data_IF_033409895794
#
_entry.id   IF_033409895794
#
_cell.length_a   1.000
_cell.length_b   1.000
_cell.length_c   1.000
_cell.angle_alpha   90.00
_cell.angle_beta   90.00
_cell.angle_gamma   90.00
#
_symmetry.space_group_name_H-M   'P 1'
#
loop_
_entity.id
_entity.type
_entity.pdbx_description
1 polymer ?
#
# COMPACT_ATOMS: atom_id res chain seq x y z
N UNK A 1 -15.62 -27.06 4.21
CA UNK A 1 -13.79 -26.91 4.73
C UNK A 1 -13.49 -25.53 5.33
N UNK A 2 -13.23 -26.05 7.14
CA UNK A 2 -13.32 -25.06 7.30
C UNK A 2 -11.65 -23.78 7.17
N UNK A 3 -12.10 -22.98 7.18
CA UNK A 3 -10.75 -22.07 6.21
C UNK A 3 -9.99 -21.96 7.75
N UNK A 4 -8.75 -22.25 7.51
CA UNK A 4 -7.79 -22.36 8.19
C UNK A 4 -7.34 -20.75 8.05
N UNK A 5 -7.83 -20.26 9.27
CA UNK A 5 -6.51 -18.90 9.28
C UNK A 5 -5.43 -18.85 9.35
N UNK A 6 -4.21 -18.57 8.75
CA UNK A 6 -3.15 -18.63 8.96
C UNK A 6 -2.37 -18.09 10.48
N UNK A 7 -1.39 -18.48 11.48
CA UNK A 7 -1.07 -18.04 12.06
C UNK A 7 0.54 -16.87 10.94
N UNK A 8 0.48 -15.59 11.29
CA UNK A 8 1.72 -15.19 10.68
C UNK A 8 3.32 -15.45 11.68
N UNK A 9 3.84 -16.08 10.91
CA UNK A 9 5.71 -15.86 11.42
C UNK A 9 6.01 -14.04 11.36
N UNK A 10 6.19 -13.56 12.14
CA UNK A 10 7.71 -12.58 12.45
C UNK A 10 8.78 -12.85 12.32
N UNK A 11 9.25 -12.53 11.03
CA UNK A 11 10.57 -12.60 10.61
C UNK A 11 11.35 -11.40 10.52
N UNK A 12 11.18 -10.02 10.60
CA UNK A 12 11.10 -8.55 11.20
C UNK A 12 10.97 -7.97 12.03
N UNK A 13 11.93 -7.15 12.52
CA UNK A 13 11.59 -5.71 13.61
C UNK A 13 10.37 -5.86 13.99
N UNK A 14 9.37 -5.51 15.03
CA UNK A 14 10.77 -5.63 15.96
C UNK A 14 10.63 -7.08 16.40
N UNK A 15 12.15 -6.89 17.08
CA UNK A 15 12.74 -8.15 17.92
C UNK A 15 11.65 -8.79 19.09
N UNK A 16 10.09 -8.03 19.16
CA UNK A 16 9.34 -8.37 20.33
C UNK A 16 8.58 -9.83 20.29
N UNK A 17 8.62 -10.55 21.09
CA UNK A 17 7.46 -11.65 21.01
C UNK A 17 6.38 -11.42 20.89
N UNK A 18 6.12 -11.94 19.35
CA UNK A 18 4.71 -11.59 18.74
C UNK A 18 3.39 -12.12 19.99
N UNK A 19 2.54 -11.96 19.80
CA UNK A 19 1.71 -13.13 20.81
C UNK A 19 1.21 -13.85 19.86
N UNK A 20 0.75 -15.01 19.81
CA UNK A 20 -0.07 -16.23 19.48
C UNK A 20 -1.20 -15.75 18.77
N UNK A 21 -1.11 -15.93 17.02
CA UNK A 21 -2.40 -15.38 16.17
C UNK A 21 -3.51 -16.06 16.91
N UNK A 22 -4.70 -15.62 16.95
CA UNK A 22 -5.95 -15.94 17.04
C UNK A 22 -6.78 -16.53 15.82
N UNK A 23 -7.97 -17.12 15.50
CA UNK A 23 -8.86 -17.31 14.22
C UNK A 23 -9.24 -16.32 13.75
N UNK A 24 -9.27 -15.00 14.79
CA UNK A 24 -10.33 -13.66 14.72
C UNK A 24 -9.60 -13.33 13.42
N UNK A 25 -9.97 -12.10 12.19
CA UNK A 25 -9.41 -11.43 11.71
C UNK A 25 -8.52 -10.17 12.65
N UNK A 26 -7.31 -10.38 12.30
CA UNK A 26 -6.75 -8.76 12.75
C UNK A 26 -7.16 -7.30 11.71
N UNK A 27 -7.37 -6.49 12.96
CA UNK A 27 -7.40 -5.13 12.43
C UNK A 27 -6.28 -4.49 11.95
N UNK A 28 -6.06 -3.89 11.04
CA UNK A 28 -5.17 -3.56 10.13
C UNK A 28 -5.08 -1.73 9.89
N UNK A 29 -4.04 -0.76 10.31
CA UNK A 29 -4.09 0.75 9.68
C UNK A 29 -3.10 0.23 8.73
N UNK A 30 -3.99 0.27 7.45
CA UNK A 30 -2.94 0.35 5.89
C UNK A 30 -3.18 1.69 5.31
N UNK A 31 -2.13 2.17 5.73
CA UNK A 31 -1.65 3.66 5.27
C UNK A 31 -1.02 3.64 4.09
N UNK A 32 -1.65 4.62 2.94
CA UNK A 32 -0.81 4.72 1.71
C UNK A 32 -0.22 5.95 2.16
N UNK A 33 0.73 6.06 1.69
CA UNK A 33 1.99 6.91 1.51
C UNK A 33 2.10 7.76 0.44
N UNK A 34 2.50 8.94 0.38
CA UNK A 34 2.99 9.90 -0.94
C UNK A 34 4.66 10.10 -0.14
N UNK A 35 6.01 10.43 -1.06
CA UNK A 35 6.45 11.29 -0.59
C UNK A 35 6.27 12.60 -0.88
N UNK A 36 7.13 13.05 0.18
CA UNK A 36 7.32 14.77 -0.17
C UNK A 36 8.29 15.23 -1.11
N UNK A 37 7.11 15.35 -2.30
CA UNK A 37 7.94 15.42 -3.59
C UNK A 37 7.67 16.55 -4.34
N UNK A 38 8.05 17.36 -5.67
CA UNK A 38 7.46 18.85 -5.92
C UNK A 38 6.24 18.89 -6.91
N UNK A 39 5.79 17.57 -7.00
CA UNK A 39 4.71 17.77 -7.50
C UNK A 39 3.37 18.70 -7.31
N UNK A 40 2.92 19.00 -8.14
CA UNK A 40 2.02 20.10 -8.23
C UNK A 40 0.66 19.99 -7.16
N UNK A 41 0.22 21.08 -6.28
CA UNK A 41 -0.97 20.90 -5.74
C UNK A 41 -2.27 20.09 -6.19
N UNK A 42 -2.52 20.53 -7.65
CA UNK A 42 -3.81 19.80 -8.10
C UNK A 42 -3.71 18.54 -9.21
N UNK A 43 -1.96 17.89 -9.02
CA UNK A 43 -1.67 16.82 -9.23
C UNK A 43 -1.78 15.85 -7.81
N UNK A 44 -1.56 16.23 -7.03
CA UNK A 44 -1.33 15.18 -5.83
C UNK A 44 -1.63 16.11 -4.21
N UNK A 45 -2.16 15.71 -4.30
CA UNK A 45 -3.14 16.01 -2.63
C UNK A 45 -1.49 16.29 -1.57
N UNK A 46 -1.64 17.05 -0.73
CA UNK A 46 -1.01 17.37 0.30
C UNK A 46 -1.50 17.15 1.80
N UNK A 47 -1.26 16.97 2.50
CA UNK A 47 -1.71 16.54 4.10
C UNK A 47 -1.16 17.68 4.64
N UNK A 48 -2.83 17.60 5.73
CA UNK A 48 -2.81 19.11 6.64
C UNK A 48 -1.09 19.30 7.42
N UNK A 49 0.18 20.27 7.14
CA UNK A 49 1.28 20.28 8.12
C UNK A 49 1.99 19.76 7.75
N UNK A 50 1.70 19.10 5.82
CA UNK A 50 2.91 18.01 5.63
C UNK A 50 3.89 19.21 4.47
N UNK A 51 5.23 18.53 4.39
CA UNK A 51 6.39 19.30 3.42
C UNK A 51 6.85 20.40 4.06
N UNK A 52 7.69 20.07 4.90
CA UNK A 52 7.72 21.35 5.47
C UNK A 52 9.46 22.11 5.19
N UNK A 53 9.64 23.46 4.81
CA UNK A 53 10.80 23.81 4.90
C UNK A 53 12.00 23.85 5.75
N UNK A 54 13.69 24.24 5.76
CA UNK A 54 14.46 23.99 7.06
C UNK A 54 13.90 24.82 8.18
N UNK A 55 13.16 25.87 8.10
CA UNK A 55 12.92 26.20 9.64
C UNK A 55 11.58 25.69 10.05
N UNK A 56 10.90 24.46 9.41
CA UNK A 56 9.76 23.60 9.91
C UNK A 56 8.55 24.48 9.56
N UNK A 57 8.44 25.20 8.67
CA UNK A 57 7.37 26.08 7.89
C UNK A 57 6.59 24.85 6.76
N UNK A 58 5.49 24.95 6.70
CA UNK A 58 4.92 24.52 5.65
C UNK A 58 5.21 25.30 4.62
N UNK A 59 5.66 24.19 3.56
CA UNK A 59 5.75 25.10 1.97
C UNK A 59 4.65 25.36 1.54
N UNK A 60 4.42 26.57 1.14
CA UNK A 60 3.04 27.06 0.34
C UNK A 60 3.21 26.03 -0.89
N UNK A 61 3.68 26.17 -2.30
CA UNK A 61 3.95 25.34 -3.15
C UNK A 61 4.88 24.42 -3.12
N UNK A 62 5.00 23.05 -3.06
CA UNK A 62 6.03 22.35 -3.19
C UNK A 62 6.81 22.51 -4.49
N UNK A 63 6.06 22.59 -5.66
CA UNK A 63 6.25 22.36 -6.87
C UNK A 63 7.38 23.73 -7.55
N UNK A 64 6.64 24.91 -6.50
CA UNK A 64 7.13 26.29 -7.12
C UNK A 64 8.44 26.66 -6.54
N UNK A 65 8.95 26.04 -5.22
CA UNK A 65 10.35 25.80 -4.84
C UNK A 65 10.31 24.57 -4.51
N UNK A 66 11.16 23.62 -4.93
CA UNK A 66 11.82 22.27 -4.54
C UNK A 66 12.84 22.10 -3.82
N UNK A 67 13.47 23.49 -3.80
CA UNK A 67 14.60 23.54 -3.12
C UNK A 67 14.65 23.50 -1.35
N UNK A 68 13.39 24.46 -1.21
CA UNK A 68 12.86 24.57 0.09
C UNK A 68 12.84 23.74 0.74
N UNK A 69 12.33 22.45 0.34
CA UNK A 69 12.00 20.91 0.86
C UNK A 69 13.34 20.33 1.76
N UNK A 70 12.46 20.22 3.44
CA UNK A 70 13.25 20.01 4.11
C UNK A 70 14.19 18.73 4.06
N UNK A 71 13.22 17.61 3.85
CA UNK A 71 13.51 15.98 3.59
C UNK A 71 14.30 16.24 2.47
N UNK A 72 14.66 16.46 1.52
CA UNK A 72 15.30 16.19 -0.39
C UNK A 72 14.79 17.26 -0.56
N UNK A 73 15.98 18.90 -1.42
CA UNK A 73 15.50 19.95 -2.45
C UNK A 73 15.42 19.36 -3.73
N UNK A 74 16.46 18.62 -3.90
CA UNK A 74 17.05 17.80 -5.04
C UNK A 74 15.41 16.50 -5.81
N UNK A 75 14.97 17.30 -6.75
CA UNK A 75 13.84 16.03 -7.38
C UNK A 75 14.43 15.02 -8.06
N UNK A 76 15.84 14.93 -8.40
CA UNK A 76 16.42 14.21 -8.69
C UNK A 76 17.00 13.06 -8.12
N UNK A 77 16.75 13.21 -6.28
CA UNK A 77 17.41 12.47 -5.35
C UNK A 77 16.70 11.96 -4.31
N UNK A 78 15.13 12.77 -4.88
CA UNK A 78 13.64 12.80 -3.55
C UNK A 78 13.46 11.39 -3.38
N UNK A 79 13.60 10.75 -4.52
CA UNK A 79 12.82 8.90 -4.24
C UNK A 79 13.91 8.50 -3.85
N UNK A 80 15.10 8.11 -3.65
CA UNK A 80 15.75 7.60 -3.66
C UNK A 80 16.53 7.58 -1.88
N UNK A 81 16.11 9.03 -1.75
CA UNK A 81 16.58 9.47 -0.29
C UNK A 81 15.44 8.98 0.68
N UNK A 82 14.06 9.14 0.02
CA UNK A 82 12.88 8.64 0.80
C UNK A 82 12.79 7.28 1.14
N UNK A 83 13.33 6.64 -0.47
CA UNK A 83 12.77 4.94 -0.17
C UNK A 83 14.10 4.53 0.89
N UNK A 84 15.26 5.32 1.15
CA UNK A 84 16.36 5.19 2.01
C UNK A 84 16.08 5.18 3.55
N UNK A 85 15.87 6.27 3.89
CA UNK A 85 15.35 7.14 5.27
C UNK A 85 13.98 6.34 5.28
N UNK A 86 12.94 5.62 4.52
CA UNK A 86 11.63 5.50 4.95
C UNK A 86 12.25 4.08 5.75
N UNK A 87 12.79 2.64 5.09
CA UNK A 87 13.49 1.74 5.07
C UNK A 87 14.63 1.89 6.54
N UNK A 88 15.66 1.99 6.23
CA UNK A 88 16.76 2.07 7.10
C UNK A 88 16.56 3.10 8.37
N UNK A 89 15.92 3.90 8.12
CA UNK A 89 15.54 4.86 9.60
C UNK A 89 14.46 5.07 10.21
N UNK A 90 13.63 5.36 9.54
CA UNK A 90 11.86 5.83 10.21
C UNK A 90 11.30 4.37 10.24
N UNK A 91 11.55 3.15 9.54
CA UNK A 91 10.58 2.30 10.48
C UNK A 91 11.58 1.37 11.02
N UNK A 92 12.71 1.48 11.63
CA UNK A 92 13.64 1.34 12.67
C UNK A 92 13.14 2.28 14.01
N UNK A 93 13.16 3.70 13.98
CA UNK A 93 12.99 4.62 14.22
C UNK A 93 11.22 4.15 15.06
N UNK A 94 10.11 3.88 14.30
CA UNK A 94 8.76 3.75 14.49
C UNK A 94 8.68 2.14 15.38
N UNK A 95 9.73 1.42 15.72
CA UNK A 95 9.50 0.24 16.32
C UNK A 95 10.65 0.41 18.11
N UNK A 96 11.33 1.04 17.73
CA UNK A 96 12.28 1.47 18.94
C UNK A 96 11.72 1.87 19.99
N UNK A 97 11.89 0.28 21.03
CA UNK A 97 10.96 0.78 22.40
C UNK A 97 12.44 2.12 23.25
N UNK A 98 12.05 3.02 23.31
CA UNK A 98 12.76 3.84 23.99
C UNK A 98 13.04 3.88 25.31
N UNK A 99 11.93 3.30 26.07
CA UNK A 99 12.16 3.42 27.71
C UNK A 99 12.05 1.96 27.78
N UNK A 100 12.93 1.49 29.36
CA UNK A 100 12.59 0.03 29.17
C UNK A 100 11.30 -0.51 29.46
N UNK A 101 10.71 0.34 29.92
CA UNK A 101 8.84 0.17 30.12
C UNK A 101 8.17 0.53 29.21
N UNK A 102 8.42 0.72 27.89
CA UNK A 102 7.46 0.83 26.82
C UNK A 102 7.19 -0.72 26.85
N UNK A 103 6.05 -0.87 26.53
CA UNK A 103 5.41 -2.14 26.44
C UNK A 103 4.26 -1.91 25.05
N UNK A 104 3.96 -0.85 24.66
CA UNK A 104 3.19 -0.37 23.70
C UNK A 104 3.15 -1.14 22.40
N UNK A 105 4.57 -1.47 21.77
CA UNK A 105 4.56 -2.12 20.73
C UNK A 105 4.68 -3.60 20.96
N UNK A 106 4.51 -4.09 21.97
CA UNK A 106 3.50 -5.49 22.49
C UNK A 106 2.34 -5.98 21.71
N UNK A 107 1.67 -4.19 21.54
CA UNK A 107 0.18 -4.60 20.73
C UNK A 107 0.25 -4.46 19.05
N UNK A 108 1.21 -4.27 18.66
CA UNK A 108 1.43 -4.34 17.05
C UNK A 108 2.06 -5.50 16.94
N UNK A 109 1.10 -6.63 16.08
CA UNK A 109 1.44 -7.33 15.47
C UNK A 109 2.45 -7.53 14.27
N UNK A 110 2.28 -7.32 13.45
CA UNK A 110 2.89 -7.09 12.15
C UNK A 110 2.98 -5.84 11.59
N UNK A 111 4.52 -5.59 11.57
CA UNK A 111 4.43 -4.16 10.67
C UNK A 111 6.04 -3.92 9.41
N UNK A 112 4.78 -3.49 8.15
CA UNK A 112 5.13 -3.72 6.89
C UNK A 112 5.42 -2.71 6.37
N UNK A 113 6.31 -2.28 5.87
CA UNK A 113 6.90 -1.09 5.09
C UNK A 113 6.77 -1.46 3.05
N UNK A 114 5.50 -1.59 2.14
CA UNK A 114 5.46 -1.89 0.91
C UNK A 114 5.99 -0.47 0.08
N UNK A 115 7.58 -0.57 -0.22
CA UNK A 115 7.84 0.53 -1.34
C UNK A 115 7.56 0.03 -2.47
N UNK A 116 6.64 0.86 -3.06
CA UNK A 116 6.47 1.00 -4.74
C UNK A 116 7.95 0.99 -5.29
N UNK A 117 7.88 -0.45 -5.95
CA UNK A 117 9.19 0.02 -7.40
C UNK A 117 8.61 0.48 -8.06
N UNK A 118 9.80 1.33 -8.26
CA UNK A 118 9.42 2.43 -9.93
C UNK A 118 9.41 1.73 -11.53
N UNK A 119 9.76 0.66 -11.36
CA UNK A 119 10.00 0.36 -12.83
C UNK A 119 9.07 -0.96 -12.64
N UNK A 120 8.27 -1.49 -11.64
CA UNK A 120 7.05 -2.71 -11.47
C UNK A 120 6.08 -2.45 -12.17
N UNK A 121 4.89 -3.86 -12.57
CA UNK A 121 4.10 -3.45 -12.99
C UNK A 121 3.21 -2.24 -12.71
N UNK A 122 2.15 -1.74 -13.55
CA UNK A 122 0.99 -0.80 -13.21
C UNK A 122 0.30 -0.87 -13.66
N UNK A 123 -1.31 -0.76 -13.31
CA UNK A 123 -2.48 -0.67 -13.89
C UNK A 123 -2.11 -0.18 -15.56
N UNK A 124 -1.33 1.10 -15.53
CA UNK A 124 -1.68 1.90 -17.12
C UNK A 124 -0.59 1.20 -17.80
N UNK A 125 0.40 0.67 -17.41
CA UNK A 125 1.63 -0.32 -17.84
C UNK A 125 1.73 -1.40 -17.30
N UNK A 126 1.17 -2.87 -18.03
CA UNK A 126 1.29 -4.01 -17.33
C UNK A 126 1.65 -4.53 -18.65
N UNK A 127 2.37 -5.64 -18.29
CA UNK A 127 2.92 -6.33 -19.38
C UNK A 127 1.51 -7.22 -20.21
N UNK A 128 1.96 -7.84 -21.21
CA UNK A 128 3.42 -7.98 -22.01
C UNK A 128 3.87 -6.46 -22.35
N UNK A 129 5.15 -5.84 -22.05
CA UNK A 129 5.23 -4.87 -22.62
C UNK A 129 5.71 -4.61 -24.35
N UNK A 130 4.69 -3.64 -25.12
CA UNK A 130 5.55 -3.39 -26.06
C UNK A 130 6.73 -2.53 -26.73
N UNK A 131 7.20 -2.71 -27.62
CA UNK A 131 8.09 -2.41 -28.61
C UNK A 131 7.44 -0.90 -28.98
N UNK A 132 7.62 0.09 -28.84
CA UNK A 132 7.58 1.12 -29.82
C UNK A 132 8.22 1.25 -31.63
N UNK A 133 7.07 0.99 -32.68
CA UNK A 133 6.88 1.06 -33.75
C UNK A 133 6.33 1.55 -34.40
N UNK A 134 6.70 1.64 -35.74
CA UNK A 134 5.81 2.67 -36.58
C UNK A 134 4.86 1.97 -37.25
N UNK A 135 3.85 2.45 -38.10
CA UNK A 135 2.43 2.15 -38.81
C UNK A 135 3.05 0.59 -39.69
N UNK A 136 4.29 0.14 -39.80
CA UNK A 136 5.05 -0.69 -40.70
C UNK A 136 5.37 -1.81 -39.75
N UNK A 137 5.28 -1.69 -38.66
CA UNK A 137 6.17 -2.76 -37.33
C UNK A 137 7.53 -2.86 -37.01
N UNK A 138 8.02 -1.55 -38.11
CA UNK A 138 9.14 -1.15 -37.47
C UNK A 138 9.82 -0.48 -36.63
N UNK A 139 11.35 -0.85 -35.81
CA UNK A 139 11.39 -0.10 -34.44
C UNK A 139 11.72 1.74 -35.04
N UNK A 140 11.29 2.62 -34.35
CA UNK A 140 12.05 4.13 -34.58
C UNK A 140 12.96 3.97 -34.60
N UNK A 141 13.75 4.72 -35.40
CA UNK A 141 15.36 4.87 -35.84
C UNK A 141 15.72 5.96 -33.88
N UNK A 142 14.79 6.39 -33.67
CA UNK A 142 14.94 7.16 -31.88
C UNK A 142 14.16 7.04 -30.98
N UNK A 143 14.32 7.02 -29.93
CA UNK A 143 13.35 6.91 -29.10
C UNK A 143 12.80 8.61 -28.65
N UNK A 144 13.47 9.80 -29.09
CA UNK A 144 12.88 10.31 -28.73
C UNK A 144 11.28 11.13 -29.77
N UNK A 145 10.12 11.43 -29.00
CA UNK A 145 8.94 11.76 -29.43
C UNK A 145 8.12 10.54 -29.51
N UNK A 146 8.40 9.28 -29.00
CA UNK A 146 8.16 7.90 -29.46
C UNK A 146 7.68 6.95 -28.26
N UNK A 147 8.37 7.45 -27.06
CA UNK A 147 7.82 6.90 -26.00
C UNK A 147 6.43 7.52 -24.90
N UNK A 148 5.99 6.69 -24.55
CA UNK A 148 4.75 7.39 -23.82
C UNK A 148 5.65 7.96 -22.34
N UNK A 149 4.69 9.12 -22.46
CA UNK A 149 5.01 9.63 -21.03
C UNK A 149 4.71 8.73 -19.44
N UNK A 150 5.38 8.92 -19.10
CA UNK A 150 5.39 7.98 -17.49
C UNK A 150 4.20 8.37 -16.79
N UNK A 151 3.27 7.22 -16.23
CA UNK A 151 2.03 7.54 -15.65
C UNK A 151 2.32 7.19 -14.15
N UNK A 152 2.58 7.94 -13.14
CA UNK A 152 2.83 7.53 -11.63
C UNK A 152 1.51 7.03 -10.75
N UNK A 153 1.63 6.04 -10.27
CA UNK A 153 0.62 5.70 -9.59
C UNK A 153 0.25 6.87 -8.44
N UNK A 154 -0.47 6.97 -7.96
CA UNK A 154 -1.09 7.55 -6.68
C UNK A 154 -0.54 7.85 -5.42
N UNK A 155 -0.06 6.78 -5.21
CA UNK A 155 0.91 6.23 -3.78
C UNK A 155 2.16 5.74 -3.99
N UNK A 156 3.15 6.71 -2.95
CA UNK A 156 4.31 5.98 -2.94
C UNK A 156 4.55 4.47 -2.44
N UNK A 157 3.72 4.15 -1.32
CA UNK A 157 4.02 2.81 -0.40
C UNK A 157 2.80 2.55 0.05
N UNK A 158 2.74 1.76 1.11
CA UNK A 158 2.32 1.71 2.08
C UNK A 158 2.34 1.07 3.32
N UNK A 159 2.31 1.84 4.27
CA UNK A 159 2.14 1.36 5.85
C UNK A 159 1.49 0.21 6.39
N UNK A 160 1.81 -0.90 6.80
CA UNK A 160 1.13 -2.02 6.95
C UNK A 160 1.19 -2.38 7.82
N UNK A 161 0.34 -1.99 9.60
CA UNK A 161 0.39 -2.44 11.02
C UNK A 161 -0.72 -3.23 11.28
N UNK A 162 -1.04 -4.33 11.71
CA UNK A 162 -1.69 -4.89 12.15
C UNK A 162 -1.79 -5.40 14.13
N UNK A 163 -3.30 -5.37 13.88
CA UNK A 163 -3.56 -5.25 15.59
C UNK A 163 -4.57 -6.56 16.00
N UNK A 164 -4.53 -6.59 16.84
CA UNK A 164 -5.51 -7.59 17.62
C UNK A 164 -6.93 -6.98 17.66
N UNK A 165 -7.13 -5.57 17.99
CA UNK A 165 -8.23 -4.80 18.03
C UNK A 165 -7.62 -3.10 17.67
N UNK A 166 -9.03 -2.13 17.84
CA UNK A 166 -8.89 -1.09 17.54
C UNK A 166 -8.59 -0.28 18.89
N UNK A 167 -8.60 -0.80 20.10
CA UNK A 167 -7.59 0.00 21.52
C UNK A 167 -6.36 -0.32 20.85
N UNK A 168 -6.03 -1.62 20.45
CA UNK A 168 -4.21 -1.26 20.48
C UNK A 168 -3.86 -0.87 19.65
N UNK A 169 -4.70 -0.28 18.64
CA UNK A 169 -3.47 1.16 17.36
C UNK A 169 -3.58 2.25 18.58
N UNK A 170 -4.64 2.79 19.18
CA UNK A 170 -4.43 3.90 20.51
C UNK A 170 -3.25 3.57 21.34
N UNK A 171 -3.07 2.68 21.48
CA UNK A 171 -1.97 2.32 22.98
C UNK A 171 -0.63 2.62 21.65
N UNK A 172 -0.44 2.11 20.41
CA UNK A 172 0.61 2.28 19.94
C UNK A 172 0.44 3.69 19.24
N UNK A 173 -0.05 4.52 18.89
CA UNK A 173 -0.11 5.58 17.80
C UNK A 173 -0.18 6.80 18.69
N UNK A 174 -0.92 6.73 20.13
CA UNK A 174 -0.77 7.43 21.35
C UNK A 174 0.04 8.00 22.20
N UNK A 175 1.35 6.55 22.01
CA UNK A 175 2.21 6.87 22.52
C UNK A 175 2.78 8.13 22.89
N UNK A 176 3.77 8.54 23.64
CA UNK A 176 4.32 10.27 23.87
C UNK A 176 5.58 10.04 22.70
N UNK A 177 6.04 9.17 22.74
CA UNK A 177 7.16 8.56 21.61
C UNK A 177 6.95 8.91 20.00
N UNK A 178 5.82 8.41 19.82
CA UNK A 178 5.11 8.10 18.47
C UNK A 178 5.03 9.72 18.47
N UNK A 179 4.09 10.66 19.56
CA UNK A 179 3.29 11.88 19.10
C UNK A 179 4.94 12.64 18.87
N UNK A 180 5.75 12.59 19.76
CA UNK A 180 6.73 13.64 19.84
C UNK A 180 8.36 13.57 18.89
N UNK A 181 8.17 12.43 18.47
CA UNK A 181 9.57 12.13 17.54
C UNK A 181 9.13 11.39 16.44
N UNK A 182 7.97 10.28 15.89
CA UNK A 182 7.57 10.22 14.76
C UNK A 182 6.59 10.72 13.89
N UNK A 183 4.84 11.30 14.78
CA UNK A 183 4.78 12.37 14.07
C UNK A 183 5.10 13.62 13.41
N UNK A 184 6.44 14.50 13.97
CA UNK A 184 6.82 15.90 13.18
C UNK A 184 7.55 15.21 12.25
N UNK A 185 8.39 14.07 12.14
CA UNK A 185 8.99 13.15 10.94
C UNK A 185 8.31 13.04 10.17
N UNK A 186 7.01 12.33 10.08
CA UNK A 186 6.43 12.00 9.21
C UNK A 186 5.35 13.20 8.43
N UNK A 187 5.12 14.88 9.22
CA UNK A 187 5.46 15.82 8.31
C UNK A 187 6.30 16.08 7.24
N UNK A 188 7.29 15.40 7.81
CA UNK A 188 8.87 16.10 7.02
C UNK A 188 9.04 15.03 5.84
N UNK A 189 8.67 13.86 6.27
CA UNK A 189 9.19 12.66 5.22
C UNK A 189 7.62 11.90 4.00
N UNK A 190 6.89 12.24 4.47
CA UNK A 190 5.64 12.32 3.72
C UNK A 190 4.97 13.44 2.92
N UNK A 191 4.62 13.67 1.94
CA UNK A 191 3.67 14.52 1.22
C UNK A 191 2.03 14.46 1.84
N UNK A 192 1.84 13.27 2.24
CA UNK A 192 0.18 12.97 2.56
C UNK A 192 0.37 11.25 3.35
N UNK A 193 -0.57 11.06 4.37
CA UNK A 193 -0.56 9.56 5.21
C UNK A 193 -2.37 9.81 5.16
N UNK A 194 -2.73 8.26 4.01
CA UNK A 194 -3.97 8.43 3.79
C UNK A 194 -4.20 6.99 4.34
N UNK A 195 -5.18 7.00 5.48
CA UNK A 195 -5.14 5.69 6.41
C UNK A 195 -6.40 5.18 5.83
N UNK A 196 -6.35 3.77 5.20
CA UNK A 196 -7.71 2.49 5.19
C UNK A 196 -7.63 1.63 6.57
N UNK A 197 -8.60 1.85 7.31
CA UNK A 197 -8.98 1.09 8.44
C UNK A 197 -9.51 0.23 8.19
N UNK A 198 -8.97 -1.74 8.34
CA UNK A 198 -9.37 -2.44 7.65
C UNK A 198 -9.52 -3.94 8.39
N UNK A 199 -10.10 -4.73 8.01
CA UNK A 199 -9.95 -5.63 8.59
C UNK A 199 -9.49 -7.11 7.51
N UNK A 200 -8.78 -8.15 8.16
CA UNK A 200 -7.92 -8.86 7.17
C UNK A 200 -8.20 -10.02 6.88
N UNK A 201 -8.51 -11.14 5.90
CA UNK A 201 -8.52 -12.27 5.29
C UNK A 201 -7.07 -12.27 4.96
N UNK A 202 -6.33 -13.24 5.59
CA UNK A 202 -5.71 -14.44 4.92
C UNK A 202 -5.94 -15.06 4.19
N UNK A 203 -6.52 -15.35 2.67
CA UNK A 203 -6.71 -16.30 2.20
C UNK A 203 -5.74 -17.67 1.34
N UNK A 204 -4.79 -16.83 1.36
CA UNK A 204 -3.67 -17.63 0.88
C UNK A 204 -2.36 -17.25 1.86
N UNK A 205 -2.08 -18.50 2.67
CA UNK A 205 -0.65 -17.82 3.76
C UNK A 205 0.41 -17.98 2.97
N UNK A 206 1.40 -17.45 3.41
CA UNK A 206 2.73 -17.47 2.74
C UNK A 206 3.68 -18.56 3.59
N UNK A 207 4.32 -19.86 3.50
CA UNK A 207 4.56 -20.38 3.68
C UNK A 207 6.40 -20.13 4.34
N UNK A 208 6.72 -19.09 3.67
CA UNK A 208 8.13 -18.19 4.47
C UNK A 208 7.36 -17.05 5.27
N UNK A 209 7.03 -16.55 4.88
CA UNK A 209 6.38 -15.21 5.97
C UNK A 209 6.95 -14.19 5.23
N UNK A 210 8.11 -14.65 4.19
CA UNK A 210 8.55 -13.23 2.98
C UNK A 210 8.05 -12.77 2.01
N UNK A 211 7.33 -12.25 2.31
CA UNK A 211 6.64 -11.46 1.01
C UNK A 211 7.76 -10.49 0.16
N UNK A 212 7.90 -10.99 -0.59
CA UNK A 212 9.45 -10.37 -1.12
C UNK A 212 8.74 -9.42 -2.50
N UNK A 213 7.67 -9.32 -3.39
CA UNK A 213 7.64 -8.89 -4.01
C UNK A 213 5.68 -8.68 -3.98
N UNK A 214 5.00 -7.51 -3.86
CA UNK A 214 3.52 -7.81 -3.55
C UNK A 214 2.84 -6.12 -4.48
N UNK A 215 1.69 -7.20 -5.28
CA UNK A 215 0.83 -6.37 -6.06
C UNK A 215 0.01 -5.85 -5.09
N UNK A 216 -0.29 -4.75 -5.10
CA UNK A 216 -1.04 -3.90 -4.23
C UNK A 216 -2.65 -3.36 -5.44
N UNK A 217 -3.69 -3.84 -4.87
CA UNK A 217 -5.22 -3.41 -5.97
C UNK A 217 -6.13 -3.02 -4.97
N UNK A 218 -6.50 -1.97 -5.31
CA UNK A 218 -7.62 -0.66 -4.35
C UNK A 218 -8.67 -1.40 -5.63
N UNK A 219 -9.68 -1.45 -4.17
CA UNK A 219 -10.90 -1.65 -5.08
C UNK A 219 -12.04 -0.68 -4.76
N UNK A 220 -12.78 -0.02 -5.47
CA UNK A 220 -14.07 0.71 -5.36
C UNK A 220 -14.94 0.26 -5.87
N UNK A 221 -16.31 -0.11 -4.72
CA UNK A 221 -17.28 -0.74 -5.33
C UNK A 221 -18.13 -0.05 -6.46
N UNK A 222 -19.04 -1.00 -7.41
CA UNK A 222 -19.99 0.25 -8.12
C UNK A 222 -21.08 1.13 -7.07
N UNK A 223 -21.32 2.13 -7.62
CA UNK A 223 -22.19 3.03 -6.30
C UNK A 223 -23.59 2.30 -5.77
N UNK A 224 -24.28 1.04 -7.47
CA UNK A 224 -25.04 0.71 -6.51
C UNK A 224 -25.13 -0.44 -5.33
N UNK A 225 -24.10 -0.72 -5.12
CA UNK A 225 -23.36 -1.56 -4.54
C UNK A 225 -23.65 -1.26 -2.46
N UNK A 226 -23.96 -1.62 -1.57
CA UNK A 226 -23.78 -1.56 -0.56
C UNK A 226 -22.09 -2.09 -0.29
N UNK A 227 -21.30 -1.23 0.80
CA UNK A 227 -20.07 -2.11 1.10
C UNK A 227 -20.10 -3.38 1.35
N UNK A 228 -21.26 -3.31 2.53
CA UNK A 228 -21.04 -4.90 3.02
C UNK A 228 -21.40 -5.99 2.44
N UNK A 229 -22.50 -5.64 1.03
CA UNK A 229 -22.84 -6.78 0.02
C UNK A 229 -21.82 -7.06 -1.06
N UNK A 230 -20.45 -6.01 -1.27
CA UNK A 230 -19.03 -5.85 -1.75
C UNK A 230 -18.73 -6.60 -1.30
N UNK A 231 -18.29 -6.21 0.24
CA UNK A 231 -17.42 -7.50 0.63
C UNK A 231 -17.48 -8.90 0.80
N UNK A 232 -18.78 -8.95 1.16
CA UNK A 232 -19.25 -10.57 1.31
C UNK A 232 -19.32 -11.28 -0.13
N UNK A 233 -19.53 -10.53 -1.15
CA UNK A 233 -19.51 -11.19 -2.47
C UNK A 233 -17.56 -11.52 -2.93
N UNK A 234 -16.84 -10.23 -1.91
CA UNK A 234 -15.70 -11.11 -2.28
C UNK A 234 -14.90 -11.59 -1.36
N UNK A 235 -15.42 -12.08 -0.04
CA UNK A 235 -14.82 -12.81 0.52
C UNK A 235 -15.77 -14.28 0.49
N UNK A 236 -16.58 -14.29 -0.12
CA UNK A 236 -17.46 -15.74 -0.29
C UNK A 236 -17.47 -16.02 -1.81
N UNK A 237 -17.42 -15.66 -2.60
CA UNK A 237 -17.48 -15.64 -4.17
C UNK A 237 -16.01 -15.34 -4.53
N UNK A 238 -15.66 -14.24 -4.58
CA UNK A 238 -14.96 -14.01 -5.80
C UNK A 238 -13.29 -14.72 -5.22
N UNK A 239 -13.25 -14.63 -4.10
CA UNK A 239 -12.35 -15.75 -3.20
C UNK A 239 -11.67 -16.82 -3.52
N UNK A 240 -13.33 -17.31 -3.80
CA UNK A 240 -13.15 -19.10 -4.30
C UNK A 240 -12.64 -18.99 -5.75
N UNK A 241 -13.19 -18.17 -6.41
CA UNK A 241 -12.81 -18.15 -8.08
C UNK A 241 -11.08 -17.66 -8.00
N UNK A 242 -10.47 -16.94 -7.21
CA UNK A 242 -9.30 -16.98 -7.11
C UNK A 242 -8.35 -17.75 -6.63
N UNK A 243 -8.68 -18.79 -5.91
CA UNK A 243 -8.10 -19.77 -5.43
C UNK A 243 -8.20 -20.76 -6.21
N UNK A 244 -8.71 -20.96 -7.31
CA UNK A 244 -9.90 -21.62 -7.73
C UNK A 244 -8.31 -22.15 -9.17
N UNK A 245 -7.93 -20.52 -9.29
CA UNK A 245 -7.42 -20.57 -10.89
C UNK A 245 -6.09 -21.38 -10.57
N UNK A 246 -5.67 -21.92 -11.67
CA UNK A 246 -4.66 -22.72 -11.74
C UNK A 246 -3.01 -22.42 -11.51
N UNK A 247 -2.89 -21.40 -11.68
CA UNK A 247 -1.96 -20.05 -11.41
C UNK A 247 -1.71 -19.85 -9.96
N UNK A 248 -2.82 -19.57 -9.76
CA UNK A 248 -2.73 -18.92 -8.60
C UNK A 248 -1.51 -20.02 -7.06
N UNK A 249 -1.49 -21.39 -6.92
CA UNK A 249 -1.34 -21.71 -6.12
C UNK A 249 0.26 -21.96 -6.75
N UNK A 250 0.53 -21.61 -8.00
CA UNK A 250 1.87 -21.81 -8.11
C UNK A 250 3.15 -20.46 -8.65
N UNK A 251 2.29 -19.24 -8.44
CA UNK A 251 2.89 -17.79 -8.53
C UNK A 251 2.94 -17.30 -7.15
N UNK A 252 1.33 -16.97 -6.69
CA UNK A 252 0.77 -16.75 -5.50
C UNK A 252 1.56 -17.09 -3.89
N UNK A 253 2.40 -16.65 -3.47
CA UNK A 253 2.65 -17.15 -2.31
C UNK A 253 2.27 -16.70 -1.21
N UNK A 254 1.36 -15.29 -1.06
CA UNK A 254 -0.01 -15.14 -0.40
C UNK A 254 -0.80 -14.05 -0.93
N UNK A 255 -2.10 -14.43 -0.01
CA UNK A 255 -3.60 -13.59 -0.93
C UNK A 255 -4.28 -13.34 0.59
N UNK A 256 -4.10 -11.63 0.44
CA UNK A 256 -4.52 -11.01 1.19
C UNK A 256 -6.02 -10.30 0.81
N UNK A 257 -7.04 -9.95 1.75
CA UNK A 257 -7.85 -9.07 1.21
C UNK A 257 -8.31 -8.66 2.80
N UNK A 258 -7.73 -7.45 2.43
CA UNK A 258 -8.28 -6.06 3.45
C UNK A 258 -9.53 -5.08 3.37
N UNK A 259 -10.55 -5.72 4.30
CA UNK A 259 -11.55 -5.18 4.25
C UNK A 259 -11.83 -4.08 4.83
N UNK A 260 -12.24 -2.47 3.82
CA UNK A 260 -12.37 -1.12 4.81
C UNK A 260 -13.86 -1.17 5.68
N UNK A 261 -13.30 -1.02 7.14
CA UNK A 261 -14.23 -1.32 8.04
C UNK A 261 -13.93 0.86 8.75
N UNK A 262 -13.33 1.12 8.21
CA UNK A 262 -13.05 2.93 7.90
C UNK A 262 -14.45 4.12 8.46
N UNK A 263 -14.47 5.04 8.52
CA UNK A 263 -15.54 5.93 7.95
C UNK A 263 -15.46 6.46 7.23
N UNK A 264 -16.69 6.65 6.80
CA UNK A 264 -17.03 7.39 5.22
C UNK A 264 -17.08 8.77 4.89
N UNK A 265 -17.74 9.63 6.57
CA UNK A 265 -17.85 11.15 7.17
C UNK A 265 -16.33 11.64 7.79
N UNK A 266 -16.66 12.76 7.19
CA UNK A 266 -15.44 13.75 7.68
C UNK A 266 -15.61 14.13 8.92
N UNK A 267 -14.27 14.09 9.62
CA UNK A 267 -14.23 14.54 11.64
C UNK A 267 -13.88 13.14 11.80
N UNK A 268 -14.63 12.09 11.78
CA UNK A 268 -14.14 10.61 12.33
C UNK A 268 -12.73 10.08 12.25
N UNK A 269 -12.25 9.47 13.29
CA UNK A 269 -10.74 8.90 13.18
C UNK A 269 -10.36 8.12 12.21
N UNK A 270 -9.49 8.38 11.38
CA UNK A 270 -9.18 7.46 10.48
C UNK A 270 -9.66 7.64 9.22
N UNK A 271 -10.74 9.05 9.14
CA UNK A 271 -11.31 9.51 7.65
C UNK A 271 -9.71 10.45 7.18
N UNK A 272 -10.12 9.70 5.81
CA UNK A 272 -9.21 10.60 4.92
C UNK A 272 -10.16 10.38 3.90
N UNK A 273 -10.22 11.99 2.67
CA UNK A 273 -10.74 12.49 1.74
C UNK A 273 -10.41 10.93 0.25
N UNK A 274 -9.06 10.74 0.28
CA UNK A 274 -8.45 10.36 -0.93
C UNK A 274 -8.64 8.67 -0.53
N UNK A 275 -9.17 8.19 0.52
CA UNK A 275 -8.84 6.87 1.11
C UNK A 275 -10.16 6.44 1.48
N UNK A 276 -11.10 7.36 1.75
CA UNK A 276 -12.91 6.99 2.63
C UNK A 276 -12.97 6.50 1.42
N UNK A 277 -13.58 6.78 0.34
CA UNK A 277 -14.40 5.99 -0.50
C UNK A 277 -13.28 4.38 -1.44
N UNK A 278 -12.39 4.02 -0.58
CA UNK A 278 -11.81 2.19 -1.02
C UNK A 278 -12.54 1.80 -0.16
N UNK A 279 -13.19 0.63 -0.64
CA UNK A 279 -13.94 -0.58 -0.04
C UNK A 279 -13.07 -1.59 0.20
N UNK A 280 -11.93 -1.93 -0.27
CA UNK A 280 -10.88 -3.01 -0.20
C UNK A 280 -9.76 -2.73 -0.78
N UNK A 281 -8.93 -3.65 -0.05
CA UNK A 281 -7.11 -3.94 -0.91
C UNK A 281 -6.92 -4.76 -0.78
N UNK A 282 -6.48 -5.81 -2.33
CA UNK A 282 -5.76 -6.97 -2.38
C UNK A 282 -4.17 -6.76 -1.89
N UNK A 283 -3.66 -7.82 -1.30
CA UNK A 283 -1.94 -7.92 -1.69
C UNK A 283 -1.97 -9.11 -1.85
N UNK A 284 -1.07 -9.76 -2.96
CA UNK A 284 -0.85 -10.44 -3.71
C UNK A 284 1.00 -10.81 -3.69
N UNK A 285 1.24 -11.42 -2.90
CA UNK A 285 2.88 -11.87 -2.62
C UNK A 285 3.18 -12.69 -3.88
N UNK A 286 4.49 -12.30 -4.35
CA UNK A 286 4.61 -13.14 -5.24
C UNK A 286 6.48 -13.29 -4.88
N UNK A 287 7.38 -14.50 -5.31
CA UNK A 287 8.99 -14.81 -5.11
C UNK A 287 9.53 -14.20 -6.02
N UNK A 288 9.08 -13.50 -6.73
CA UNK A 288 9.69 -12.89 -7.92
C UNK A 288 8.85 -11.76 -8.61
N UNK A 289 9.58 -10.68 -9.06
CA UNK A 289 9.07 -9.68 -10.29
C UNK A 289 8.75 -10.62 -11.41
N UNK A 290 9.47 -11.57 -12.16
CA UNK A 290 8.91 -11.99 -12.73
C UNK A 290 7.73 -12.83 -13.00
N UNK A 291 7.26 -13.85 -11.61
CA UNK A 291 6.50 -14.81 -10.72
C UNK A 291 5.22 -13.67 -11.22
N UNK A 292 5.38 -12.15 -10.65
CA UNK A 292 3.79 -11.21 -10.63
C UNK A 292 3.75 -10.79 -12.31
N UNK A 293 4.59 -10.71 -13.10
CA UNK A 293 4.43 -10.66 -14.46
C UNK A 293 4.07 -11.54 -15.41
N UNK A 294 4.43 -13.25 -15.10
CA UNK A 294 3.72 -14.30 -15.46
C UNK A 294 2.38 -14.32 -15.12
N UNK A 295 1.95 -13.82 -14.16
CA UNK A 295 0.70 -14.19 -13.67
C UNK A 295 -0.17 -12.63 -13.83
N UNK A 296 0.39 -11.40 -14.29
CA UNK A 296 -0.27 -10.43 -14.75
C UNK A 296 -0.78 -10.94 -16.43
N UNK A 297 0.11 -11.57 -16.70
CA UNK A 297 0.24 -12.22 -18.32
C UNK A 297 -0.86 -13.33 -18.58
N UNK A 298 -1.39 -14.48 -17.24
CA UNK A 298 -1.95 -15.07 -17.39
C UNK A 298 -3.76 -15.03 -17.24
N UNK A 299 -4.19 -16.35 -17.72
CA UNK A 299 -5.51 -16.34 -18.20
C UNK A 299 -5.86 -16.64 -17.08
N UNK A 300 -5.91 -17.12 -16.31
CA UNK A 300 -6.41 -16.98 -14.33
C UNK A 300 -6.31 -15.81 -14.02
N UNK A 301 -5.10 -14.55 -13.93
CA UNK A 301 -5.48 -13.13 -13.80
C UNK A 301 -6.62 -12.20 -14.60
N UNK A 302 -6.95 -12.98 -15.93
CA UNK A 302 -7.85 -12.52 -16.76
C UNK A 302 -9.22 -12.80 -16.46
N UNK A 303 -9.19 -13.87 -16.04
CA UNK A 303 -10.40 -14.50 -15.20
C UNK A 303 -11.05 -13.77 -13.56
N UNK A 304 -9.69 -13.66 -12.89
CA UNK A 304 -9.83 -12.53 -11.57
C UNK A 304 -10.26 -11.46 -12.20
N UNK A 305 -9.02 -10.75 -13.24
CA UNK A 305 -9.97 -9.31 -13.36
C UNK A 305 -11.33 -8.98 -13.79
N UNK A 306 -11.84 -9.76 -14.77
CA UNK A 306 -13.13 -9.75 -15.14
C UNK A 306 -14.04 -9.83 -14.16
N UNK A 307 -14.09 -10.86 -13.23
CA UNK A 307 -14.72 -11.04 -11.56
C UNK A 307 -14.72 -9.98 -10.85
N UNK A 308 -13.62 -9.09 -10.96
CA UNK A 308 -13.43 -8.11 -10.24
C UNK A 308 -14.17 -7.17 -10.74
N UNK A 309 -13.90 -7.14 -11.83
CA UNK A 309 -15.22 -5.60 -12.98
C UNK A 309 -16.63 -6.15 -13.05
N UNK A 310 -17.03 -7.07 -12.71
CA UNK A 310 -18.84 -6.98 -12.42
C UNK A 310 -18.89 -6.30 -11.01
N UNK A 311 -18.06 -5.97 -10.02
CA UNK A 311 -18.73 -5.65 -8.90
C UNK A 311 -17.93 -4.33 -8.38
N UNK A 312 -16.65 -3.77 -9.17
CA UNK A 312 -15.73 -2.58 -9.00
C UNK A 312 -16.15 -1.25 -9.91
N UNK A 313 -16.32 -0.02 -9.78
CA UNK A 313 -16.72 0.84 -10.09
C UNK A 313 -15.52 1.22 -11.36
N UNK A 314 -16.03 0.98 -12.95
CA UNK A 314 -15.26 0.99 -13.92
C UNK A 314 -13.80 2.24 -13.86
N UNK A 315 -12.78 2.19 -14.19
CA UNK A 315 -11.93 3.05 -13.87
C UNK A 315 -11.13 3.54 -12.52
N UNK A 316 -12.10 2.80 -11.63
CA UNK A 316 -11.82 3.66 -9.73
C UNK A 316 -10.78 2.37 -9.50
N UNK A 317 -10.48 1.26 -10.21
CA UNK A 317 -9.14 0.32 -9.47
C UNK A 317 -8.23 0.62 -9.72
N UNK A 318 -7.33 0.82 -8.79
CA UNK A 318 -5.70 1.29 -9.18
C UNK A 318 -5.26 0.31 -8.72
N UNK A 319 -3.80 -0.27 -9.63
CA UNK A 319 -2.80 -1.23 -9.03
C UNK A 319 -1.39 -1.18 -9.20
N UNK A 320 -1.01 -1.26 -8.16
CA UNK A 320 1.14 -0.97 -8.42
C UNK A 320 1.22 -2.48 -7.76
N UNK A 321 3.28 -2.17 -7.99
CA UNK A 321 4.05 -3.16 -6.96
C UNK A 321 4.69 -2.31 -6.23
#
# INVERSE_FOLDING_TARGET
MTRSLAQEQLLRAPYLKPRLGSDEPLIVLCSFLSRADNSPLQERRRGDGHVLDAQGQVIADPAADSAANAFEGNPNLNFEKWGEYWRKVHGVRFTYAEEPDDRSLERLQRYDQFHRFAAGPTQTNTPPYSAPVNDSGHLFPTVIGHIAPYRRPRWDGIAYLNFFSLEDISVVLANERVRRKILPEDRVIFRDIAPVLARQYILLPSASGDDAVTLVKVHVRRADLSRAGFQDWWLHEHADSVLAQPDTPHLVKRYVQLHNIGPTEAGQPFFHPETSGIDGVTLMAFASLNDLEDFLQSDSQHVISDSEATMTAAGMTEYWT
#
